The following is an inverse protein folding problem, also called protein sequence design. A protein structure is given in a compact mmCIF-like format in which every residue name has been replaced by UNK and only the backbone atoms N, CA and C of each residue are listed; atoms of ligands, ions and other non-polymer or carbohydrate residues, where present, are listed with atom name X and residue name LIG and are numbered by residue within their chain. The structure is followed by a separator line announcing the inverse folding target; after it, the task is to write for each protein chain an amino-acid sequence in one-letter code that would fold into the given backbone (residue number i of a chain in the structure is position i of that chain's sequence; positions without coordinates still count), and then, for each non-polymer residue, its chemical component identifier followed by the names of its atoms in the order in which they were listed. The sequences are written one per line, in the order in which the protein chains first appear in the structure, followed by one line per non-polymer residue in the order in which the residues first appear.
data_IF_167197488911
#
_entry.id   IF_167197488911
#
_cell.length_a   1.000
_cell.length_b   1.000
_cell.length_c   1.000
_cell.angle_alpha   90.00
_cell.angle_beta   90.00
_cell.angle_gamma   90.00
#
_symmetry.space_group_name_H-M   'P 1'
#
loop_
_entity.id
_entity.type
_entity.pdbx_description
1 polymer ?
#
# COMPACT_ATOMS: atom_id res chain seq x y z
N UNK A 1 30.76 44.91 17.46
CA UNK A 1 31.10 43.46 18.27
C UNK A 1 31.21 42.25 17.69
N UNK A 2 32.19 41.95 17.56
CA UNK A 2 33.05 40.49 17.13
C UNK A 2 31.93 39.45 18.00
N UNK A 3 31.50 38.59 17.89
CA UNK A 3 30.88 37.28 18.83
C UNK A 3 31.89 37.05 19.74
N UNK A 4 31.98 36.31 20.87
CA UNK A 4 32.69 35.59 21.76
C UNK A 4 32.80 34.00 20.81
N UNK A 5 33.75 33.39 20.97
CA UNK A 5 34.35 31.97 20.31
C UNK A 5 33.06 31.18 20.43
N UNK A 6 32.40 30.95 21.81
CA UNK A 6 31.50 30.22 22.21
C UNK A 6 29.96 30.63 21.69
N UNK A 7 30.13 31.75 21.39
CA UNK A 7 28.78 32.30 20.51
C UNK A 7 28.48 31.75 19.32
N UNK A 8 29.60 31.60 18.96
CA UNK A 8 30.02 31.06 17.46
C UNK A 8 29.84 29.92 17.37
N UNK A 9 30.24 29.10 18.00
CA UNK A 9 29.93 27.32 17.96
C UNK A 9 29.16 26.84 18.76
N UNK A 10 27.94 28.34 19.25
CA UNK A 10 26.58 27.59 19.61
C UNK A 10 25.47 27.94 18.47
N UNK A 11 26.06 28.78 17.57
CA UNK A 11 25.25 29.31 16.34
C UNK A 11 25.38 28.08 15.28
N UNK A 12 26.80 27.67 15.39
CA UNK A 12 27.51 26.53 14.29
C UNK A 12 26.44 25.20 14.60
N UNK A 13 26.42 24.71 16.10
CA UNK A 13 25.73 23.55 16.16
C UNK A 13 24.29 23.52 16.12
N UNK A 14 23.66 24.90 16.57
CA UNK A 14 22.10 24.98 16.10
C UNK A 14 21.88 25.49 14.76
N UNK A 15 22.22 25.62 13.77
CA UNK A 15 22.41 25.65 12.13
C UNK A 15 22.47 24.11 11.86
N UNK A 16 23.41 23.55 12.33
CA UNK A 16 23.71 22.41 11.92
C UNK A 16 22.49 21.45 12.45
N UNK A 17 22.09 21.52 13.35
CA UNK A 17 21.01 20.79 14.08
C UNK A 17 19.84 21.23 13.35
N UNK A 18 19.45 22.42 12.66
CA UNK A 18 18.60 22.75 12.10
C UNK A 18 18.12 22.33 10.60
N UNK A 19 19.73 22.89 10.32
CA UNK A 19 19.88 21.53 8.79
C UNK A 19 19.34 20.26 8.65
N UNK A 20 20.09 19.73 9.35
CA UNK A 20 19.73 18.22 9.78
C UNK A 20 18.35 17.82 10.15
N UNK A 21 17.40 18.62 10.83
CA UNK A 21 16.58 18.54 11.26
C UNK A 21 15.24 18.71 9.67
N UNK A 22 15.83 19.64 9.08
CA UNK A 22 15.47 20.01 7.65
C UNK A 22 15.54 19.10 6.52
N UNK A 23 16.38 18.15 6.38
CA UNK A 23 16.42 17.08 5.32
C UNK A 23 15.77 15.37 6.33
N UNK A 24 16.23 15.67 6.92
CA UNK A 24 15.39 14.33 7.93
C UNK A 24 13.86 14.35 7.73
N UNK A 25 13.62 15.69 7.25
CA UNK A 25 11.67 16.06 7.18
C UNK A 25 11.43 15.72 5.83
N UNK A 26 12.45 16.57 5.08
CA UNK A 26 12.92 16.28 3.99
C UNK A 26 12.76 14.52 3.06
N UNK A 27 13.29 14.00 3.41
CA UNK A 27 13.51 12.30 3.42
C UNK A 27 12.42 11.79 3.73
N UNK A 28 11.76 11.64 4.65
CA UNK A 28 10.47 11.10 5.61
C UNK A 28 9.41 11.78 4.03
N UNK A 29 9.22 13.10 3.89
CA UNK A 29 8.64 13.46 2.61
C UNK A 29 8.52 12.67 1.33
N UNK A 30 9.92 12.47 0.84
CA UNK A 30 10.19 12.17 -0.42
C UNK A 30 9.49 10.13 -0.12
N UNK A 31 10.13 9.61 1.23
CA UNK A 31 9.97 8.14 1.41
C UNK A 31 8.16 7.87 0.89
N UNK A 32 7.15 8.74 2.07
CA UNK A 32 5.89 8.83 1.55
C UNK A 32 5.03 9.39 0.58
N UNK A 33 5.77 9.99 -0.01
CA UNK A 33 5.05 10.16 -1.11
C UNK A 33 5.61 8.87 -2.23
N UNK A 34 6.84 8.31 -2.20
CA UNK A 34 7.36 6.73 -3.30
C UNK A 34 6.13 5.90 -2.66
N UNK A 35 6.04 6.22 -1.37
CA UNK A 35 4.99 5.21 -0.97
C UNK A 35 3.57 4.91 -0.94
N UNK A 36 2.91 6.11 -1.50
CA UNK A 36 1.92 6.80 -2.14
C UNK A 36 1.83 5.73 -3.69
N UNK A 37 2.68 6.52 -4.45
CA UNK A 37 3.50 6.14 -5.81
C UNK A 37 3.02 4.89 -5.89
N UNK A 38 3.60 4.33 -4.94
CA UNK A 38 3.84 2.60 -4.81
C UNK A 38 2.31 1.67 -4.83
N UNK A 39 1.72 2.19 -4.08
CA UNK A 39 0.21 2.30 -3.63
C UNK A 39 -1.09 2.13 -4.61
N UNK A 40 -0.58 3.31 -5.55
CA UNK A 40 -1.72 3.85 -6.72
C UNK A 40 -1.29 3.04 -7.38
N UNK A 41 0.20 3.04 -8.29
CA UNK A 41 0.91 1.90 -9.02
C UNK A 41 -0.09 0.58 -9.20
N UNK A 42 0.16 -0.59 -8.10
CA UNK A 42 -0.63 -1.92 -7.23
C UNK A 42 -2.16 -1.46 -7.33
N UNK A 43 -2.47 -0.38 -7.06
CA UNK A 43 -4.13 -0.42 -6.87
C UNK A 43 -5.04 -1.07 -8.19
N UNK A 44 -5.70 -2.54 -7.69
CA UNK A 44 -6.91 -3.06 -8.99
C UNK A 44 -5.75 -3.77 -9.47
N UNK A 45 -4.48 -4.04 -9.29
CA UNK A 45 -3.35 -5.21 -9.84
C UNK A 45 -3.13 -6.40 -9.23
N UNK A 46 -3.08 -7.54 -10.40
CA UNK A 46 -2.77 -8.92 -9.88
C UNK A 46 -1.47 -8.47 -9.33
N UNK A 47 -0.88 -9.09 -8.38
CA UNK A 47 0.65 -9.57 -7.67
C UNK A 47 1.30 -10.81 -8.07
N UNK A 48 0.61 -11.48 -9.25
CA UNK A 48 0.96 -12.66 -9.67
C UNK A 48 1.83 -11.96 -11.28
N UNK A 49 0.52 -11.49 -12.03
CA UNK A 49 0.89 -11.24 -13.11
C UNK A 49 1.07 -9.55 -13.61
N UNK A 50 0.34 -8.91 -12.85
CA UNK A 50 0.34 -7.52 -13.21
C UNK A 50 -0.67 -6.51 -14.03
N UNK A 51 -1.84 -7.44 -14.43
CA UNK A 51 -3.09 -7.38 -15.06
C UNK A 51 -4.06 -6.86 -14.41
N UNK A 52 -4.49 -6.08 -14.78
CA UNK A 52 -6.27 -5.60 -13.68
C UNK A 52 -7.15 -6.88 -13.39
N UNK A 53 -7.26 -6.39 -12.17
CA UNK A 53 -8.52 -6.98 -11.18
C UNK A 53 -9.75 -6.22 -11.74
N UNK A 54 -10.78 -7.47 -12.19
CA UNK A 54 -12.36 -7.03 -12.27
C UNK A 54 -12.78 -7.64 -11.48
N UNK A 55 -13.46 -6.63 -11.00
CA UNK A 55 -14.30 -6.66 -9.71
C UNK A 55 -15.97 -7.41 -9.97
N UNK A 56 -16.22 -8.38 -9.09
CA UNK A 56 -17.56 -9.68 -9.90
C UNK A 56 -18.18 -10.13 -8.49
N UNK A 57 -19.59 -9.45 -8.56
CA UNK A 57 -20.76 -9.86 -7.39
C UNK A 57 -20.99 -10.77 -7.65
N UNK A 58 -20.81 -11.69 -6.70
CA UNK A 58 -21.27 -13.25 -6.42
C UNK A 58 -21.65 -13.49 -5.03
N UNK A 59 -23.25 -13.45 -5.10
CA UNK A 59 -24.04 -14.11 -3.55
C UNK A 59 -23.63 -12.88 -2.95
N UNK A 60 -23.72 -11.03 -3.32
CA UNK A 60 -23.59 -9.98 -2.11
C UNK A 60 -22.22 -10.22 -1.73
N UNK A 61 -20.85 -11.15 -2.10
CA UNK A 61 -19.74 -10.80 -1.72
C UNK A 61 -18.96 -9.99 -3.11
N UNK A 62 -18.49 -9.17 -3.23
CA UNK A 62 -17.48 -8.69 -4.02
C UNK A 62 -16.07 -9.85 -4.27
N UNK A 63 -15.57 -9.92 -5.61
CA UNK A 63 -14.53 -10.48 -5.31
C UNK A 63 -13.72 -10.28 -6.93
N UNK A 64 -12.26 -9.95 -6.73
CA UNK A 64 -11.87 -9.18 -7.52
C UNK A 64 -11.15 -10.70 -8.57
N UNK A 65 -11.00 -10.66 -9.80
CA UNK A 65 -10.82 -11.43 -10.71
C UNK A 65 -9.24 -10.84 -11.45
N UNK A 66 -8.58 -11.52 -11.69
CA UNK A 66 -7.41 -11.41 -12.54
C UNK A 66 -8.15 -11.54 -13.90
N UNK A 67 -8.11 -11.08 -14.81
CA UNK A 67 -8.19 -10.63 -16.10
C UNK A 67 -7.81 -11.84 -17.63
N UNK A 68 -6.26 -12.37 -16.54
CA UNK A 68 -4.81 -13.06 -17.29
C UNK A 68 -4.71 -14.49 -16.83
N UNK A 69 -4.60 -14.12 -15.39
CA UNK A 69 -3.70 -15.44 -15.14
C UNK A 69 -4.79 -16.35 -13.97
N UNK A 70 -6.28 -16.04 -14.03
CA UNK A 70 -7.24 -16.39 -13.57
C UNK A 70 -7.30 -16.58 -12.10
N UNK A 71 -6.48 -15.90 -11.31
CA UNK A 71 -5.96 -15.56 -9.80
C UNK A 71 -7.65 -15.00 -8.94
N UNK A 72 -7.98 -15.53 -8.41
CA UNK A 72 -8.91 -14.63 -7.48
C UNK A 72 -7.94 -13.57 -6.03
N UNK A 73 -8.81 -12.64 -6.17
CA UNK A 73 -8.17 -11.87 -4.48
C UNK A 73 -9.61 -11.53 -4.07
N UNK A 74 -9.40 -11.47 -2.84
CA UNK A 74 -10.35 -11.10 -1.97
C UNK A 74 -9.59 -10.34 -0.89
N UNK A 75 -10.56 -9.05 -0.52
CA UNK A 75 -10.36 -8.55 0.91
C UNK A 75 -10.40 -9.65 2.00
N UNK A 76 -10.27 -8.72 3.28
CA UNK A 76 -9.83 -9.65 4.89
C UNK A 76 -11.71 -9.55 5.02
N UNK A 77 -12.61 -8.17 4.52
CA UNK A 77 -14.20 -9.04 5.00
C UNK A 77 -14.78 -9.60 3.74
N UNK A 78 -13.91 -9.86 2.48
CA UNK A 78 -14.78 -10.73 1.80
C UNK A 78 -14.56 -11.82 1.64
N UNK A 79 -13.56 -12.28 2.47
CA UNK A 79 -12.78 -13.46 2.92
C UNK A 79 -13.61 -13.89 3.86
N UNK A 80 -13.74 -13.31 4.65
CA UNK A 80 -15.13 -13.94 6.04
C UNK A 80 -16.72 -14.10 5.44
N UNK A 81 -16.59 -13.35 4.35
CA UNK A 81 -18.14 -13.50 4.02
C UNK A 81 -18.27 -14.98 3.28
N UNK A 82 -17.27 -15.13 2.35
CA UNK A 82 -17.28 -16.13 1.50
C UNK A 82 -16.60 -17.68 2.87
N UNK A 83 -15.98 -17.31 4.01
CA UNK A 83 -15.95 -18.21 4.92
C UNK A 83 -17.36 -18.95 5.41
N UNK A 84 -17.98 -17.61 5.62
CA UNK A 84 -19.42 -17.80 6.67
C UNK A 84 -20.76 -18.62 5.63
N UNK A 85 -20.28 -18.78 4.06
CA UNK A 85 -21.02 -19.76 2.97
C UNK A 85 -21.50 -20.95 3.39
N UNK A 86 -22.08 -21.95 3.14
CA UNK A 86 -22.70 -23.15 3.63
C UNK A 86 -21.23 -23.77 3.07
N UNK A 87 -20.74 -25.42 3.76
CA UNK A 87 -20.11 -26.23 3.31
C UNK A 87 -20.05 -26.07 2.17
N UNK A 88 -18.48 -25.94 1.54
CA UNK A 88 -18.08 -25.80 0.03
C UNK A 88 -18.78 -24.71 -1.11
N UNK A 89 -18.83 -23.25 0.01
CA UNK A 89 -18.91 -22.27 -0.42
C UNK A 89 -18.08 -21.51 -1.30
N UNK A 90 -16.29 -21.89 -0.45
CA UNK A 90 -15.61 -21.99 -1.18
C UNK A 90 -15.28 -22.75 -2.24
N UNK A 91 -15.56 -23.86 -2.23
CA UNK A 91 -14.88 -24.60 -3.73
C UNK A 91 -16.49 -24.15 -4.70
N UNK A 92 -17.29 -24.16 -4.41
CA UNK A 92 -18.54 -23.48 -5.50
C UNK A 92 -18.03 -22.18 -6.04
N UNK A 93 -17.17 -21.35 -5.44
CA UNK A 93 -17.24 -20.35 -5.73
C UNK A 93 -15.37 -19.85 -6.85
N UNK A 94 -14.69 -21.31 -6.21
CA UNK A 94 -13.48 -21.59 -7.03
C UNK A 94 -14.07 -21.81 -8.47
N UNK A 95 -15.01 -23.03 -8.18
CA UNK A 95 -15.42 -23.65 -9.13
C UNK A 95 -16.75 -23.10 -10.41
N UNK A 96 -16.87 -21.72 -10.12
CA UNK A 96 -17.94 -20.63 -10.90
C UNK A 96 -16.80 -19.77 -11.65
N UNK A 97 -15.31 -19.51 -10.55
CA UNK A 97 -14.59 -18.74 -11.71
C UNK A 97 -13.33 -19.77 -12.44
N UNK A 98 -13.34 -20.84 -12.38
CA UNK A 98 -12.32 -22.35 -12.88
C UNK A 98 -13.10 -21.97 -14.42
N UNK A 99 -11.75 -21.95 -14.91
CA UNK A 99 -12.26 -22.30 -16.34
C UNK A 99 -11.93 -23.92 -16.75
#
# INVERSE_FOLDING_TARGET
MKPSEKEAEYIARTEFAKKKQIEEEKHKRLQAEEKKKLRDLHNMRCPKCGMELIEIDYKAIKVDKCSECDGIWLDAGELEAVAKLEKGGLDKLFSVFKK
#
